data_IF_972469167193
#
_entry.id   IF_972469167193
#
_cell.length_a   1.000
_cell.length_b   1.000
_cell.length_c   1.000
_cell.angle_alpha   90.00
_cell.angle_beta   90.00
_cell.angle_gamma   90.00
#
_symmetry.space_group_name_H-M   'P 1'
#
loop_
_entity.id
_entity.type
_entity.pdbx_description
1 polymer ?
#
# COMPACT_ATOMS: atom_id res chain seq x y z
N UNK A 1 -6.71 -25.73 -20.72
CA UNK A 1 -7.01 -26.03 -20.28
C UNK A 1 -6.78 -26.36 -18.51
N UNK A 2 -5.91 -27.15 -18.14
CA UNK A 2 -5.75 -27.31 -16.87
C UNK A 2 -5.42 -25.83 -16.00
N UNK A 3 -4.77 -24.73 -16.81
CA UNK A 3 -4.03 -23.47 -16.39
C UNK A 3 -4.96 -22.86 -16.57
N UNK A 4 -6.12 -22.50 -17.65
CA UNK A 4 -6.72 -21.77 -17.45
C UNK A 4 -8.10 -22.05 -16.43
N UNK A 5 -8.14 -23.18 -15.84
CA UNK A 5 -8.87 -23.19 -15.18
C UNK A 5 -8.67 -23.22 -13.88
N UNK A 6 -7.58 -22.21 -13.50
CA UNK A 6 -6.63 -21.62 -12.30
C UNK A 6 -6.25 -23.09 -11.32
N UNK A 7 -5.36 -24.30 -12.31
CA UNK A 7 -5.28 -25.09 -11.15
C UNK A 7 -3.52 -24.94 -11.28
N UNK A 8 -3.09 -25.65 -10.11
CA UNK A 8 -1.39 -25.25 -9.96
C UNK A 8 -0.83 -26.17 -10.40
N UNK A 9 0.05 -26.19 -11.24
CA UNK A 9 0.87 -26.81 -11.69
C UNK A 9 2.61 -26.80 -12.02
N UNK A 10 3.31 -27.58 -12.00
CA UNK A 10 4.65 -28.13 -11.40
C UNK A 10 5.06 -28.38 -12.99
N UNK A 11 6.16 -27.53 -13.54
CA UNK A 11 7.52 -27.13 -14.70
C UNK A 11 8.13 -28.18 -14.16
N UNK A 12 8.72 -28.90 -14.97
CA UNK A 12 10.03 -29.84 -14.65
C UNK A 12 10.93 -29.63 -16.08
N UNK A 13 12.04 -29.85 -15.87
CA UNK A 13 12.96 -30.08 -16.72
C UNK A 13 13.91 -31.49 -16.56
N UNK A 14 13.75 -32.58 -17.04
CA UNK A 14 14.87 -33.67 -16.87
C UNK A 14 13.70 -34.17 -15.13
N UNK A 15 12.84 -34.17 -14.91
CA UNK A 15 12.01 -35.05 -13.62
C UNK A 15 12.35 -33.71 -12.44
N UNK A 16 13.33 -33.11 -12.66
CA UNK A 16 13.39 -31.81 -11.71
C UNK A 16 11.92 -30.45 -11.77
N UNK A 17 12.04 -30.66 -11.05
CA UNK A 17 11.00 -29.70 -10.91
C UNK A 17 11.70 -28.09 -11.24
N UNK A 18 11.59 -27.33 -12.06
CA UNK A 18 12.02 -26.03 -12.22
C UNK A 18 11.54 -24.66 -12.17
N UNK A 19 9.42 -24.92 -12.08
CA UNK A 19 8.84 -23.77 -12.18
C UNK A 19 7.56 -24.01 -11.59
N UNK A 20 6.76 -23.29 -10.97
CA UNK A 20 5.47 -23.61 -10.45
C UNK A 20 4.33 -22.79 -10.90
N UNK A 21 3.61 -22.74 -11.88
CA UNK A 21 2.47 -21.83 -12.19
C UNK A 21 1.37 -21.90 -11.01
N UNK A 22 1.21 -20.83 -10.29
CA UNK A 22 -0.32 -21.00 -9.28
C UNK A 22 -0.75 -19.75 -10.13
N UNK A 23 -2.64 -19.91 -10.09
CA UNK A 23 -3.49 -18.85 -9.92
C UNK A 23 -3.01 -18.00 -9.63
N UNK A 24 -3.30 -16.35 -10.15
CA UNK A 24 -3.08 -15.48 -10.17
C UNK A 24 -4.38 -14.73 -9.25
N UNK A 25 -4.50 -14.84 -8.36
CA UNK A 25 -5.62 -14.51 -7.18
C UNK A 25 -5.19 -12.72 -6.94
N UNK A 26 -5.85 -11.43 -7.87
CA UNK A 26 -5.41 -10.09 -7.34
C UNK A 26 -6.79 -10.08 -6.17
N UNK A 27 -6.42 -9.83 -4.97
CA UNK A 27 -7.66 -9.85 -4.54
C UNK A 27 -8.27 -8.18 -5.00
N UNK A 28 -9.89 -8.31 -5.09
CA UNK A 28 -10.12 -6.95 -6.09
C UNK A 28 -9.62 -5.90 -4.73
N UNK A 29 -8.54 -5.12 -5.75
CA UNK A 29 -8.13 -3.62 -5.12
C UNK A 29 -9.38 -2.99 -4.45
N UNK A 30 -9.57 -2.87 -2.99
CA UNK A 30 -10.70 -2.49 -2.50
C UNK A 30 -10.59 -1.22 -2.78
N UNK A 31 -11.88 -0.68 -3.53
CA UNK A 31 -12.09 0.63 -3.99
C UNK A 31 -11.50 1.61 -2.53
N UNK A 32 -10.79 2.71 -2.91
CA UNK A 32 -10.33 3.75 -2.01
C UNK A 32 -11.64 4.45 -1.07
N UNK A 33 -12.42 4.22 -0.41
CA UNK A 33 -13.45 5.08 0.13
C UNK A 33 -12.38 6.48 1.08
N UNK A 34 -13.05 7.50 0.14
CA UNK A 34 -12.38 8.94 1.11
C UNK A 34 -13.18 9.22 2.11
N UNK A 35 -12.46 9.90 3.41
CA UNK A 35 -13.76 10.06 4.50
C UNK A 35 -13.80 9.14 5.66
N UNK A 36 -12.51 8.72 5.52
CA UNK A 36 -12.67 7.62 6.99
C UNK A 36 -12.19 8.30 8.21
N UNK A 37 -11.63 9.65 7.77
CA UNK A 37 -11.89 10.60 9.58
C UNK A 37 -12.62 11.25 9.46
N UNK A 38 -13.31 11.96 8.44
CA UNK A 38 -14.27 12.90 8.42
C UNK A 38 -15.01 13.00 10.27
N UNK A 39 -14.38 14.47 10.18
CA UNK A 39 -14.84 14.80 11.71
C UNK A 39 -13.97 14.44 12.68
N UNK A 40 -13.28 13.29 12.43
CA UNK A 40 -12.31 12.66 13.98
C UNK A 40 -11.07 13.81 13.97
N UNK A 41 -10.91 14.71 13.09
CA UNK A 41 -9.56 15.30 13.61
C UNK A 41 -9.67 16.78 14.14
N UNK A 42 -9.44 17.34 14.71
CA UNK A 42 -9.44 18.44 15.88
C UNK A 42 -7.79 19.15 16.25
N UNK A 43 -7.81 20.17 15.19
CA UNK A 43 -6.58 20.95 15.49
C UNK A 43 -6.76 22.23 16.76
N UNK A 44 -5.75 22.43 17.42
CA UNK A 44 -5.56 23.70 18.44
C UNK A 44 -5.99 24.47 17.75
N UNK A 45 -6.31 26.14 18.39
CA UNK A 45 -6.84 27.27 17.48
C UNK A 45 -5.70 27.98 16.96
N UNK A 46 -3.95 26.95 17.78
CA UNK A 46 -2.28 27.74 17.06
C UNK A 46 -1.50 26.95 15.84
N UNK A 47 -2.97 25.59 15.30
CA UNK A 47 -2.01 25.04 14.72
C UNK A 47 -1.50 26.21 13.11
N UNK A 48 -1.89 26.83 12.97
CA UNK A 48 -1.74 28.05 11.21
C UNK A 48 -1.16 28.86 12.36
N UNK A 49 -0.48 28.96 13.60
CA UNK A 49 0.61 30.02 14.06
C UNK A 49 1.61 29.65 13.87
N UNK A 50 2.80 30.75 13.73
CA UNK A 50 4.14 30.63 13.27
C UNK A 50 4.88 29.91 14.07
N UNK A 51 5.78 29.03 13.55
CA UNK A 51 6.68 28.36 14.60
C UNK A 51 7.76 28.61 15.17
N UNK A 52 7.76 28.06 16.27
CA UNK A 52 8.81 28.97 17.19
C UNK A 52 10.54 29.12 16.30
N UNK A 53 11.05 29.66 17.02
CA UNK A 53 12.31 30.49 16.18
C UNK A 53 13.43 29.07 15.84
N UNK A 54 13.65 28.21 17.03
CA UNK A 54 14.45 27.11 16.90
C UNK A 54 14.03 26.02 16.17
N UNK A 55 12.69 25.60 16.13
CA UNK A 55 12.34 24.80 15.02
C UNK A 55 12.17 25.28 13.60
N UNK A 56 11.93 26.73 13.35
CA UNK A 56 12.03 27.09 12.09
C UNK A 56 12.79 27.29 11.91
N UNK A 57 14.18 27.87 12.27
CA UNK A 57 15.38 27.80 12.32
C UNK A 57 15.94 26.16 11.74
N UNK A 58 15.65 25.50 12.27
CA UNK A 58 16.29 23.99 12.06
C UNK A 58 15.32 23.40 10.65
N UNK A 59 14.15 24.21 10.41
CA UNK A 59 13.75 23.80 9.49
C UNK A 59 14.06 24.42 8.07
N UNK A 60 14.52 25.57 8.40
CA UNK A 60 15.28 26.66 7.06
C UNK A 60 14.21 27.39 6.50
N UNK A 61 13.25 27.92 7.46
CA UNK A 61 12.15 28.22 7.46
C UNK A 61 12.35 30.19 8.00
N UNK A 62 13.48 30.42 8.68
CA UNK A 62 14.12 31.55 8.94
C UNK A 62 15.33 32.02 7.79
#
# INVERSE_FOLDING_TARGET
>A
EQIEAGEDVIIARHGKPVARLIPYTIKPVQQRKPGTLRGKISFNEDFDAPLPDDIATALGML
#
